data_IF_584284797976
#
_entry.id   IF_584284797976
#
_cell.length_a   1.000
_cell.length_b   1.000
_cell.length_c   1.000
_cell.angle_alpha   90.00
_cell.angle_beta   90.00
_cell.angle_gamma   90.00
#
_symmetry.space_group_name_H-M   'P 1'
#
loop_
_entity.id
_entity.type
_entity.pdbx_description
1 polymer ?
#
# COMPACT_ATOMS: atom_id res chain seq x y z
N UNK A 1 10.20 -8.41 -4.46
CA UNK A 1 10.53 -7.22 -4.07
C UNK A 1 8.99 -6.06 -4.82
N UNK A 2 9.28 -6.59 -5.94
CA UNK A 2 7.77 -5.99 -6.95
C UNK A 2 6.64 -6.70 -6.61
N UNK A 3 5.71 -6.36 -7.37
CA UNK A 3 4.27 -6.91 -7.13
C UNK A 3 4.19 -7.50 -8.68
N UNK A 4 3.45 -8.93 -8.52
CA UNK A 4 3.76 -9.32 -10.10
C UNK A 4 2.52 -8.74 -10.75
N UNK A 5 1.94 -9.11 -11.91
CA UNK A 5 1.38 -8.70 -12.35
C UNK A 5 -0.03 -9.04 -11.89
N UNK A 6 -0.11 -10.26 -11.84
CA UNK A 6 -1.23 -11.10 -11.16
C UNK A 6 -2.15 -10.65 -9.95
N UNK A 7 -1.19 -10.21 -9.20
CA UNK A 7 -1.45 -9.62 -7.67
C UNK A 7 -2.07 -8.21 -7.82
N UNK A 8 -1.46 -7.57 -9.30
CA UNK A 8 -1.77 -5.86 -9.05
C UNK A 8 -3.34 -5.80 -9.64
N UNK A 9 -3.41 -7.35 -10.16
CA UNK A 9 -4.81 -7.10 -10.81
C UNK A 9 -5.88 -7.55 -9.96
N UNK A 10 -5.55 -8.58 -9.32
CA UNK A 10 -5.87 -8.90 -7.49
C UNK A 10 -6.69 -7.60 -6.75
N UNK A 11 -5.26 -6.83 -6.71
CA UNK A 11 -5.72 -5.91 -5.36
C UNK A 11 -6.32 -4.91 -6.13
N UNK A 12 -6.39 -4.40 -7.26
CA UNK A 12 -6.96 -3.43 -7.89
C UNK A 12 -8.67 -3.94 -8.31
N UNK A 13 -9.08 -4.99 -8.53
CA UNK A 13 -10.26 -5.51 -8.49
C UNK A 13 -10.84 -5.85 -6.95
N UNK A 14 -9.76 -5.95 -6.20
CA UNK A 14 -10.25 -6.11 -4.18
C UNK A 14 -10.60 -4.43 -3.94
N UNK A 15 -9.96 -3.42 -3.85
CA UNK A 15 -9.88 -2.36 -3.66
C UNK A 15 -10.45 -0.97 -4.66
N UNK A 16 -10.45 -1.64 -5.51
CA UNK A 16 -11.32 -0.50 -6.43
C UNK A 16 -12.91 -0.04 -6.10
N UNK A 17 -13.04 1.24 -5.91
CA UNK A 17 -14.15 2.09 -5.37
C UNK A 17 -15.30 1.58 -6.67
N UNK A 18 -14.88 1.96 -7.67
CA UNK A 18 -16.28 1.71 -9.19
C UNK A 18 -15.31 0.72 -9.85
N UNK A 19 -16.36 0.41 -10.90
CA UNK A 19 -15.41 -0.79 -12.38
C UNK A 19 -14.70 0.35 -13.14
N UNK A 20 -13.24 -0.30 -13.57
CA UNK A 20 -12.05 0.28 -13.90
C UNK A 20 -11.88 0.97 -13.38
N UNK A 21 -11.52 1.24 -11.78
CA UNK A 21 -11.11 2.15 -10.71
C UNK A 21 -9.36 1.21 -10.89
N UNK A 22 -8.58 2.21 -11.57
CA UNK A 22 -6.79 1.79 -10.84
C UNK A 22 -5.87 2.79 -9.99
N UNK A 23 -6.65 3.87 -9.95
CA UNK A 23 -5.94 5.24 -9.30
C UNK A 23 -6.72 5.76 -7.88
N UNK A 24 -7.77 5.07 -7.25
CA UNK A 24 -8.20 5.83 -6.09
C UNK A 24 -7.19 5.78 -5.04
N UNK A 25 -7.54 6.44 -4.24
CA UNK A 25 -6.02 6.05 -2.95
C UNK A 25 -6.31 4.56 -2.01
N UNK A 26 -7.49 4.29 -1.98
CA UNK A 26 -7.96 2.76 -1.79
C UNK A 26 -6.67 1.66 -2.47
N UNK A 27 -7.07 2.49 -3.57
CA UNK A 27 -6.30 0.67 -4.71
C UNK A 27 -4.64 1.15 -4.72
N UNK A 28 -4.49 2.39 -4.66
CA UNK A 28 -2.71 2.82 -4.64
C UNK A 28 -2.48 2.07 -2.75
N UNK A 29 -2.83 2.91 -1.71
CA UNK A 29 -2.57 2.19 -0.53
C UNK A 29 -2.22 0.75 -0.53
N UNK A 30 -3.02 -0.41 -0.92
CA UNK A 30 -3.12 -1.48 -1.44
C UNK A 30 -2.18 -1.63 -1.89
N UNK A 31 -1.82 -1.02 -2.71
CA UNK A 31 -0.26 -1.62 -3.87
C UNK A 31 0.68 -1.20 -3.16
N UNK A 32 0.46 -0.22 -2.45
CA UNK A 32 1.92 0.03 -1.25
C UNK A 32 2.33 -0.75 -0.41
N UNK A 33 1.00 -1.15 0.03
CA UNK A 33 1.04 -2.12 1.35
C UNK A 33 1.37 -3.47 1.37
N UNK A 34 1.44 -4.04 -0.07
CA UNK A 34 1.84 -5.34 -0.50
C UNK A 34 3.14 -4.58 -0.89
N UNK A 35 3.64 -3.79 -1.66
CA UNK A 35 5.02 -3.69 -1.76
C UNK A 35 5.83 -3.50 -0.41
N UNK A 36 5.56 -2.96 0.30
CA UNK A 36 6.21 -2.67 1.66
C UNK A 36 6.49 -4.13 2.30
N UNK A 37 5.20 -4.87 2.19
CA UNK A 37 5.47 -6.60 2.86
C UNK A 37 6.44 -6.72 2.09
N UNK A 38 6.67 -6.97 0.97
CA UNK A 38 7.32 -7.83 0.00
C UNK A 38 8.57 -7.52 0.54
N UNK A 39 9.06 -5.93 0.51
CA UNK A 39 10.36 -5.24 1.03
C UNK A 39 10.75 -5.45 2.08
N UNK A 40 9.87 -5.94 2.96
CA UNK A 40 10.28 -5.87 4.16
C UNK A 40 10.40 -7.46 4.66
N UNK A 41 10.34 -8.57 3.47
CA UNK A 41 10.55 -9.77 3.86
C UNK A 41 11.96 -9.61 3.11
N UNK A 42 12.53 -9.46 2.18
CA UNK A 42 13.48 -9.04 1.59
C UNK A 42 14.65 -8.81 2.21
N UNK A 43 14.06 -7.54 3.07
CA UNK A 43 15.26 -7.13 4.30
C UNK A 43 15.78 -8.24 5.40
N UNK A 44 14.20 -8.99 5.76
CA UNK A 44 14.95 -10.16 6.54
C UNK A 44 16.42 -10.90 6.35
N UNK A 45 16.38 -11.15 5.10
CA UNK A 45 17.90 -11.86 4.52
C UNK A 45 18.59 -10.90 3.85
N UNK A 46 18.22 -9.84 3.80
CA UNK A 46 19.12 -8.96 3.44
C UNK A 46 19.08 -7.55 3.95
N UNK A 47 19.72 -7.62 5.25
CA UNK A 47 19.60 -6.94 5.82
C UNK A 47 20.43 -5.08 5.93
N UNK A 48 21.33 -5.22 4.57
CA UNK A 48 22.57 -4.87 4.30
C UNK A 48 22.19 -3.79 3.08
N UNK A 49 21.29 -4.66 2.47
CA UNK A 49 20.61 -3.96 1.31
C UNK A 49 20.17 -2.52 1.73
N UNK A 50 20.88 -1.38 1.93
CA UNK A 50 20.70 -0.05 1.83
C UNK A 50 19.99 0.78 0.94
N UNK A 51 19.65 0.27 0.08
CA UNK A 51 19.12 1.06 -1.01
C UNK A 51 17.52 0.43 -1.06
N UNK A 52 17.62 -1.10 -0.78
CA UNK A 52 15.92 -1.26 -0.21
C UNK A 52 15.62 -0.84 0.88
N UNK A 53 16.51 -0.53 1.91
CA UNK A 53 15.71 -0.02 3.09
C UNK A 53 15.07 1.33 2.69
N UNK A 54 15.56 2.64 1.83
CA UNK A 54 15.43 3.43 1.58
C UNK A 54 14.21 3.59 0.60
N UNK A 55 14.43 2.82 0.06
CA UNK A 55 13.05 2.24 -0.69
C UNK A 55 11.33 2.05 0.06
N UNK A 56 11.84 1.16 1.33
CA UNK A 56 10.86 1.00 1.86
C UNK A 56 10.63 2.20 2.48
N UNK A 57 11.73 3.30 3.13
CA UNK A 57 11.03 4.38 3.82
C UNK A 57 10.36 5.31 3.09
N UNK A 58 10.34 5.63 1.72
CA UNK A 58 9.92 6.48 0.82
C UNK A 58 8.25 5.83 0.54
N UNK A 59 8.47 4.25 0.40
CA UNK A 59 6.99 3.69 0.37
C UNK A 59 6.11 4.11 1.69
N UNK A 60 6.46 3.57 2.92
CA UNK A 60 5.85 4.35 3.72
C UNK A 60 5.43 5.18 4.15
N UNK A 61 6.66 6.31 3.78
CA UNK A 61 6.07 8.16 3.43
C UNK A 61 4.81 8.13 2.60
N UNK A 62 4.80 7.43 1.14
CA UNK A 62 3.85 7.56 0.37
C UNK A 62 2.76 7.08 0.97
N UNK A 63 2.75 6.33 1.52
CA UNK A 63 1.53 5.37 2.03
C UNK A 63 0.47 6.28 3.24
N UNK A 64 1.48 6.64 3.96
CA UNK A 64 1.16 8.07 4.72
C UNK A 64 0.50 8.98 4.18
N UNK A 65 0.85 9.56 3.34
CA UNK A 65 0.50 10.65 2.86
C UNK A 65 -0.83 10.32 1.90
N UNK A 66 -1.06 8.97 1.44
CA UNK A 66 -2.33 8.91 0.76
C UNK A 66 -3.49 8.71 1.85
N UNK A 67 -2.70 7.64 3.04
CA UNK A 67 -3.80 7.83 4.01
C UNK A 67 -4.50 8.91 4.68
N UNK A 68 -3.35 9.59 5.00
CA UNK A 68 -3.79 11.19 5.43
C UNK A 68 -4.68 11.99 4.31
N UNK A 69 -4.58 11.55 3.57
CA UNK A 69 -5.34 12.46 2.21
C UNK A 69 -6.43 12.01 2.06
N UNK A 70 -7.31 10.81 2.63
CA UNK A 70 -7.91 9.91 2.43
C UNK A 70 -8.71 10.29 3.73
N UNK A 71 -8.33 10.43 4.87
CA UNK A 71 -8.82 10.48 6.03
C UNK A 71 -9.34 11.83 6.33
N UNK A 72 -8.99 13.07 5.85
CA UNK A 72 -9.32 14.50 5.60
C UNK A 72 -10.80 14.23 4.31
N UNK A 73 -10.59 13.81 2.91
CA UNK A 73 -11.43 13.53 2.41
C UNK A 73 -13.05 13.07 2.66
N UNK A 74 -12.67 11.51 3.21
CA UNK A 74 -13.72 10.63 4.36
C UNK A 74 -12.62 9.67 5.07
N UNK A 75 -13.30 9.96 6.30
CA UNK A 75 -12.91 9.12 7.90
C UNK A 75 -13.53 8.13 7.23
N UNK A 76 -14.63 7.84 6.68
CA UNK A 76 -15.21 6.47 6.87
C UNK A 76 -14.55 5.37 6.14
N UNK A 77 -14.55 5.95 4.62
CA UNK A 77 -13.62 5.37 3.89
C UNK A 77 -11.86 5.11 4.63
N UNK A 78 -11.14 6.00 5.02
CA UNK A 78 -10.26 5.88 5.78
C UNK A 78 -10.41 4.39 6.83
N UNK A 79 -11.30 4.74 7.65
CA UNK A 79 -11.04 3.51 8.84
C UNK A 79 -11.56 2.19 7.70
N UNK A 80 -12.35 1.89 6.65
CA UNK A 80 -12.88 0.95 6.28
C UNK A 80 -11.35 0.15 5.91
N UNK A 81 -11.01 1.00 5.21
CA UNK A 81 -9.24 0.74 4.53
C UNK A 81 -8.49 0.20 5.48
N UNK A 82 -8.46 0.84 6.33
CA UNK A 82 -7.39 0.51 7.42
C UNK A 82 -7.65 -0.71 8.13
N UNK A 83 -8.75 -1.11 8.36
CA UNK A 83 -9.62 -2.26 9.12
C UNK A 83 -9.40 -3.01 7.91
N UNK A 84 -9.70 -3.23 7.00
CA UNK A 84 -8.89 -4.04 5.58
C UNK A 84 -7.92 -4.37 5.87
N UNK A 85 -6.79 -3.66 5.74
CA UNK A 85 -5.38 -3.99 5.80
C UNK A 85 -4.75 -4.16 7.00
N UNK A 86 -5.29 -3.76 8.12
CA UNK A 86 -5.21 -4.36 9.47
C UNK A 86 -4.09 -3.55 9.34
N UNK A 87 -4.02 -2.40 9.24
CA UNK A 87 -3.43 -0.85 9.39
C UNK A 87 -2.93 -0.55 10.95
N UNK A 88 -2.05 0.25 11.16
CA UNK A 88 -2.64 1.22 12.63
C UNK A 88 -2.63 2.32 11.90
N UNK A 89 -3.68 3.07 13.28
CA UNK A 89 -4.54 4.17 12.51
C UNK A 89 -3.26 5.10 12.89
#
# INVERSE_FOLDING_TARGET
>A
MSITPERTTELVAEYATAPNDTGSPEVQVALLSERIVNLTEHLKTHAKDFHSRRGLLVLVGQRRSLLDYLKRKNVKRYEDLIGRLKLRR
#
